data_IF_877852828906
#
_entry.id   IF_877852828906
#
_cell.length_a   1.000
_cell.length_b   1.000
_cell.length_c   1.000
_cell.angle_alpha   90.00
_cell.angle_beta   90.00
_cell.angle_gamma   90.00
#
_symmetry.space_group_name_H-M   'P 1'
#
loop_
_entity.id
_entity.type
_entity.pdbx_description
1 polymer ?
#
# COMPACT_ATOMS: atom_id res chain seq x y z
N UNK A 1 22.60 -10.79 -0.78
CA UNK A 1 22.01 -10.40 0.66
C UNK A 1 20.50 -9.66 -0.02
N UNK A 2 19.95 -9.88 0.88
CA UNK A 2 18.25 -8.90 0.77
C UNK A 2 18.39 -7.74 1.46
N UNK A 3 17.76 -6.68 1.05
CA UNK A 3 18.17 -4.97 1.05
C UNK A 3 16.59 -5.28 1.43
N UNK A 4 16.41 -4.37 2.48
CA UNK A 4 14.63 -3.68 2.79
C UNK A 4 14.92 -2.29 2.33
N UNK A 5 14.38 -1.88 1.77
CA UNK A 5 13.78 -0.34 1.04
C UNK A 5 12.40 -0.01 2.11
N UNK A 6 12.80 1.41 2.66
CA UNK A 6 12.15 2.22 2.83
C UNK A 6 11.39 3.18 2.84
N UNK A 7 10.58 4.06 2.59
CA UNK A 7 10.44 5.64 1.97
C UNK A 7 9.94 6.26 3.27
N UNK A 8 10.73 7.43 3.83
CA UNK A 8 9.72 8.29 4.40
C UNK A 8 9.39 9.80 3.79
N UNK A 9 7.65 9.75 3.46
CA UNK A 9 7.58 10.57 2.52
C UNK A 9 7.15 12.01 3.28
N UNK A 10 7.46 12.25 4.65
CA UNK A 10 7.58 13.68 5.09
C UNK A 10 9.23 13.64 4.71
N UNK A 11 10.19 13.02 5.05
CA UNK A 11 11.87 12.62 5.33
C UNK A 11 11.87 12.91 3.29
N UNK A 12 11.33 13.05 2.73
CA UNK A 12 11.61 12.88 1.08
C UNK A 12 12.50 11.64 1.09
N UNK A 13 13.05 10.75 1.25
CA UNK A 13 13.94 9.75 1.78
C UNK A 13 13.54 8.07 0.88
N UNK A 14 14.72 7.78 1.02
CA UNK A 14 14.46 6.05 0.63
C UNK A 14 15.90 5.33 1.82
N UNK A 15 15.10 4.86 2.44
CA UNK A 15 16.25 4.20 3.34
C UNK A 15 16.04 2.70 2.79
N UNK A 16 17.69 2.64 3.31
CA UNK A 16 17.97 1.01 2.88
C UNK A 16 18.76 0.20 4.10
N UNK A 17 17.91 -1.08 4.52
CA UNK A 17 18.56 -1.41 5.34
C UNK A 17 18.68 -3.21 5.42
N UNK A 18 19.59 -3.55 5.76
CA UNK A 18 20.27 -5.13 5.89
C UNK A 18 19.02 -5.41 7.12
N UNK A 19 18.12 -6.43 6.57
CA UNK A 19 17.08 -7.11 7.27
C UNK A 19 17.46 -7.49 8.30
N UNK A 20 18.77 -8.60 8.06
CA UNK A 20 18.99 -9.22 9.62
C UNK A 20 19.76 -8.85 10.26
N UNK A 21 21.05 -7.73 10.28
CA UNK A 21 21.37 -7.06 11.59
C UNK A 21 20.34 -5.45 11.78
N UNK A 22 19.58 -5.24 10.68
CA UNK A 22 18.86 -4.25 11.24
C UNK A 22 19.72 -2.78 11.17
N UNK A 23 20.87 -2.94 10.58
CA UNK A 23 21.62 -1.83 10.06
C UNK A 23 21.49 -1.15 8.86
N UNK A 24 21.28 0.37 9.03
CA UNK A 24 21.03 1.23 7.77
C UNK A 24 22.21 1.08 6.55
N UNK A 25 22.02 0.49 5.83
CA UNK A 25 23.01 0.39 4.64
C UNK A 25 23.29 1.63 3.57
N UNK A 26 22.25 2.88 3.73
CA UNK A 26 22.20 3.45 2.99
C UNK A 26 20.93 4.03 3.12
N UNK A 27 20.90 5.60 2.52
CA UNK A 27 19.69 6.61 2.50
C UNK A 27 20.27 7.52 1.13
N UNK A 28 19.27 7.40 0.59
CA UNK A 28 19.04 8.63 -0.57
C UNK A 28 18.02 9.85 -0.28
N UNK A 29 18.25 10.73 0.08
CA UNK A 29 18.20 12.32 -0.33
C UNK A 29 17.42 12.94 -0.98
N UNK A 30 16.69 13.73 -0.88
CA UNK A 30 16.39 14.99 -1.86
C UNK A 30 15.43 14.42 -3.05
N UNK A 31 14.90 13.35 -2.40
CA UNK A 31 14.04 12.82 -3.79
C UNK A 31 13.06 13.73 -4.58
N UNK A 32 12.29 13.67 -5.70
CA UNK A 32 11.74 14.64 -6.25
C UNK A 32 10.38 15.15 -6.21
N UNK A 33 10.04 14.75 -4.68
CA UNK A 33 8.70 14.98 -4.17
C UNK A 33 8.13 13.84 -3.01
N UNK A 34 7.10 13.82 -2.41
CA UNK A 34 7.00 13.10 -1.38
C UNK A 34 6.96 11.49 -1.95
N UNK A 35 7.71 10.92 -1.66
CA UNK A 35 7.74 9.37 -1.71
C UNK A 35 6.25 8.86 -1.57
N UNK A 36 6.03 7.61 -1.92
CA UNK A 36 4.48 6.74 -1.50
C UNK A 36 4.97 5.71 -1.19
N UNK A 37 4.91 4.77 -2.65
CA UNK A 37 4.92 3.34 -3.01
C UNK A 37 6.26 2.94 -3.39
N UNK A 38 6.42 1.46 -2.89
CA UNK A 38 7.65 0.93 -4.03
C UNK A 38 7.71 -0.41 -4.58
N UNK A 39 7.85 -0.18 -5.50
CA UNK A 39 7.71 -1.82 -6.55
C UNK A 39 8.98 -2.54 -6.73
N UNK A 40 9.34 -3.25 -6.74
CA UNK A 40 10.49 -3.79 -6.96
C UNK A 40 10.57 -4.94 -8.06
N UNK A 41 11.47 -4.69 -9.24
CA UNK A 41 11.28 -5.55 -9.61
C UNK A 41 12.68 -6.53 -10.08
N UNK A 42 12.55 -7.73 -9.92
CA UNK A 42 13.66 -8.46 -9.65
C UNK A 42 14.45 -8.81 -10.67
N UNK A 43 13.77 -9.49 -11.55
CA UNK A 43 14.28 -9.21 -12.99
C UNK A 43 15.33 -8.42 -13.45
N UNK A 44 14.88 -6.97 -13.39
CA UNK A 44 16.15 -6.22 -13.63
C UNK A 44 17.30 -5.29 -12.50
N UNK A 45 16.61 -5.53 -11.33
CA UNK A 45 17.00 -4.93 -10.54
C UNK A 45 16.51 -3.52 -10.43
N UNK A 46 15.63 -2.77 -10.73
CA UNK A 46 14.93 -1.74 -10.57
C UNK A 46 13.67 -1.59 -9.71
N UNK A 47 13.95 -0.22 -8.71
CA UNK A 47 12.60 -0.29 -7.28
C UNK A 47 12.10 1.30 -8.37
N UNK A 48 10.46 1.15 -8.29
CA UNK A 48 9.99 1.79 -9.02
C UNK A 48 9.38 2.36 -7.77
N UNK A 49 9.11 3.83 -7.47
CA UNK A 49 8.94 5.12 -6.44
C UNK A 49 7.75 5.40 -6.92
N UNK A 50 6.29 5.94 -6.49
CA UNK A 50 5.26 6.36 -7.13
C UNK A 50 5.89 7.97 -6.03
N UNK A 51 5.49 8.84 -6.73
CA UNK A 51 5.04 10.12 -5.43
C UNK A 51 3.61 11.33 -6.34
N UNK A 52 2.77 10.68 -5.11
CA UNK A 52 1.63 11.39 -5.66
C UNK A 52 1.22 12.67 -5.44
N UNK A 53 1.86 13.54 -4.30
CA UNK A 53 1.38 14.51 -3.83
C UNK A 53 2.87 15.22 -3.90
N UNK A 54 2.92 16.81 -3.63
CA UNK A 54 4.36 17.48 -3.34
C UNK A 54 4.31 17.68 -2.14
N UNK A 55 3.75 17.80 -0.89
CA UNK A 55 3.30 17.59 0.33
C UNK A 55 1.69 16.98 0.68
N UNK A 56 2.12 16.54 1.67
CA UNK A 56 1.03 16.41 2.64
C UNK A 56 0.03 14.74 2.59
N UNK A 57 -1.35 14.71 3.28
CA UNK A 57 -2.09 13.34 2.85
C UNK A 57 -3.18 13.44 2.65
N UNK A 58 -3.95 12.22 2.43
CA UNK A 58 -4.88 12.24 2.04
C UNK A 58 -6.32 13.54 1.59
N UNK A 59 -6.62 14.13 2.24
CA UNK A 59 -7.57 15.33 2.12
C UNK A 59 -6.73 16.70 2.33
N UNK A 60 -5.41 16.50 2.98
CA UNK A 60 -4.93 17.88 3.08
C UNK A 60 -3.60 17.56 2.56
N UNK A 61 -3.36 17.95 0.79
CA UNK A 61 -2.31 17.55 0.08
C UNK A 61 -1.82 18.69 -0.86
N UNK A 62 -0.73 19.20 -1.05
CA UNK A 62 -0.82 20.02 -2.22
C UNK A 62 -0.79 19.11 -3.48
N UNK A 63 -0.68 20.02 -4.64
CA UNK A 63 -0.76 20.24 -5.85
C UNK A 63 -0.05 18.13 -5.96
N UNK A 64 -0.99 17.81 -7.05
CA UNK A 64 -0.91 16.42 -7.74
C UNK A 64 0.62 16.26 -8.41
N UNK A 65 1.38 14.91 -8.16
CA UNK A 65 2.49 14.94 -8.86
C UNK A 65 2.52 13.83 -10.22
N UNK A 66 3.03 14.00 -10.70
CA UNK A 66 3.05 13.30 -12.48
C UNK A 66 4.18 12.31 -12.26
N UNK A 67 4.68 11.40 -11.22
CA UNK A 67 6.09 11.12 -11.61
C UNK A 67 6.27 10.19 -10.77
N UNK A 68 7.34 8.75 -11.51
CA UNK A 68 7.57 7.72 -10.71
C UNK A 68 9.02 8.00 -11.33
N UNK A 69 10.09 7.81 -9.86
CA UNK A 69 11.48 7.24 -9.76
C UNK A 69 11.75 6.31 -10.38
N UNK A 70 12.73 5.80 -10.94
CA UNK A 70 13.70 4.73 -10.80
C UNK A 70 14.78 4.90 -10.39
N UNK A 71 14.93 3.51 -9.30
CA UNK A 71 16.07 3.18 -8.13
C UNK A 71 16.90 2.32 -8.87
N UNK A 72 17.81 2.48 -9.27
CA UNK A 72 19.04 0.97 -9.37
C UNK A 72 19.50 0.16 -8.37
N UNK A 73 19.30 -0.55 -7.99
CA UNK A 73 19.26 -1.22 -6.72
C UNK A 73 21.24 -1.43 -6.80
N UNK A 74 21.76 -2.39 -7.79
CA UNK A 74 22.88 -2.44 -7.82
C UNK A 74 23.91 -1.24 -7.92
N UNK A 75 23.91 0.22 -8.32
CA UNK A 75 24.38 1.62 -8.28
C UNK A 75 23.99 2.56 -7.26
N UNK A 76 22.47 1.84 -6.43
CA UNK A 76 22.20 2.60 -5.28
C UNK A 76 21.54 4.13 -5.79
N UNK A 77 21.40 4.34 -6.82
CA UNK A 77 21.30 5.91 -7.15
C UNK A 77 19.91 5.53 -8.20
N UNK A 78 18.92 6.90 -8.02
CA UNK A 78 17.72 7.22 -9.29
C UNK A 78 18.53 7.00 -10.34
N UNK A 79 18.40 6.22 -11.36
CA UNK A 79 18.71 6.63 -12.67
C UNK A 79 17.94 7.17 -13.73
N UNK A 80 16.50 7.01 -13.16
CA UNK A 80 15.32 7.97 -14.63
C UNK A 80 14.36 8.06 -13.48
N UNK A 81 13.67 9.53 -14.42
CA UNK A 81 12.59 9.43 -13.87
C UNK A 81 11.08 9.24 -14.59
N UNK A 82 9.87 8.56 -14.67
CA UNK A 82 8.95 8.25 -15.56
C UNK A 82 8.13 9.20 -15.45
N UNK A 83 7.48 10.13 -15.98
CA UNK A 83 6.41 11.17 -16.64
C UNK A 83 5.13 10.65 -16.90
N UNK A 84 4.54 10.60 -16.59
CA UNK A 84 2.88 9.81 -16.56
C UNK A 84 2.02 10.95 -16.93
N UNK A 85 2.17 12.32 -16.78
CA UNK A 85 1.31 13.06 -17.10
C UNK A 85 0.74 13.12 -18.92
N UNK A 86 -0.95 13.13 -18.83
CA UNK A 86 -1.50 13.89 -17.59
C UNK A 86 -2.43 13.40 -16.56
N UNK A 87 -2.20 12.08 -16.45
CA UNK A 87 -2.14 11.19 -15.28
C UNK A 87 -1.48 11.74 -14.29
N UNK A 88 -2.93 12.17 -12.98
CA UNK A 88 -2.18 12.75 -11.59
C UNK A 88 -2.30 12.15 -10.24
N UNK A 89 -1.35 12.10 -9.70
CA UNK A 89 -0.89 11.15 -8.34
C UNK A 89 -0.95 9.64 -8.11
N UNK A 90 0.25 8.90 -9.09
CA UNK A 90 0.56 7.88 -8.88
C UNK A 90 0.72 6.94 -7.50
N UNK A 91 0.13 6.90 -6.90
CA UNK A 91 -0.16 5.87 -6.03
C UNK A 91 0.11 4.24 -6.14
N UNK A 92 -0.47 3.38 -5.98
CA UNK A 92 -0.08 1.75 -5.99
C UNK A 92 1.04 1.08 -6.96
N UNK A 93 1.67 0.60 -6.97
CA UNK A 93 2.85 0.35 -8.17
C UNK A 93 2.58 -1.24 -7.91
N UNK A 94 2.47 -1.77 -9.09
CA UNK A 94 2.48 -3.76 -9.49
C UNK A 94 2.85 -3.88 -10.52
N UNK A 95 4.03 -4.82 -11.03
CA UNK A 95 4.47 -5.12 -11.76
C UNK A 95 3.58 -6.11 -12.35
N UNK A 96 3.23 -6.15 -13.81
CA UNK A 96 2.86 -7.23 -14.60
C UNK A 96 3.86 -7.92 -15.55
N UNK A 97 4.62 -8.75 -14.76
CA UNK A 97 5.88 -9.53 -15.53
C UNK A 97 5.86 -10.22 -16.72
N UNK A 98 4.60 -10.92 -17.29
CA UNK A 98 4.18 -11.54 -18.40
C UNK A 98 3.74 -10.49 -19.52
N UNK A 99 3.63 -9.52 -19.30
CA UNK A 99 3.36 -8.81 -20.47
C UNK A 99 4.58 -7.49 -20.21
N UNK A 100 5.22 -7.20 -19.30
CA UNK A 100 6.05 -6.41 -18.95
C UNK A 100 5.67 -4.36 -18.71
N UNK A 101 4.50 -4.40 -18.26
CA UNK A 101 4.10 -3.14 -17.74
C UNK A 101 3.50 -3.45 -16.16
N UNK A 102 4.39 -1.78 -16.19
CA UNK A 102 3.93 -1.18 -14.81
C UNK A 102 2.66 -0.87 -14.57
N UNK A 103 1.91 -1.25 -13.72
CA UNK A 103 1.00 -1.22 -13.43
C UNK A 103 0.63 0.47 -12.35
N UNK A 104 -0.07 1.44 -12.08
CA UNK A 104 0.16 1.96 -11.08
C UNK A 104 -1.33 2.81 -10.87
N UNK A 105 -1.92 2.85 -10.21
CA UNK A 105 -2.72 3.78 -9.41
C UNK A 105 -3.00 4.91 -9.75
N UNK A 106 -3.84 5.47 -10.18
CA UNK A 106 -4.04 7.13 -10.54
C UNK A 106 -5.32 8.19 -9.70
N UNK A 107 -4.62 8.86 -9.14
CA UNK A 107 -5.95 9.33 -8.48
C UNK A 107 -6.71 11.00 -9.47
N UNK A 108 -6.08 11.07 -10.98
CA UNK A 108 -6.75 11.59 -11.81
C UNK A 108 -6.08 11.74 -13.17
N UNK A 109 -6.72 12.54 -13.86
CA UNK A 109 -6.25 12.46 -15.20
C UNK A 109 -6.78 11.84 -16.59
N UNK A 110 -7.24 10.55 -15.94
CA UNK A 110 -8.02 9.53 -17.42
C UNK A 110 -9.38 10.01 -17.15
N UNK A 111 -10.15 10.53 -16.34
CA UNK A 111 -11.57 11.37 -17.19
C UNK A 111 -11.75 12.94 -16.66
N UNK A 112 -10.14 13.81 -16.58
CA UNK A 112 -10.75 14.75 -16.22
C UNK A 112 -10.20 14.79 -14.81
N UNK A 113 -9.78 16.05 -13.88
CA UNK A 113 -8.88 16.60 -12.51
C UNK A 113 -10.05 16.48 -11.46
N UNK A 114 -11.40 15.40 -11.72
CA UNK A 114 -12.13 15.26 -10.69
C UNK A 114 -11.84 14.22 -9.95
N UNK A 115 -13.03 13.76 -9.26
CA UNK A 115 -12.59 12.43 -7.90
C UNK A 115 -13.05 11.68 -9.02
N UNK A 116 -14.04 11.14 -10.14
CA UNK A 116 -14.36 10.24 -10.75
C UNK A 116 -13.10 10.22 -12.16
N UNK A 117 -11.77 10.78 -12.26
CA UNK A 117 -11.34 11.05 -13.00
C UNK A 117 -10.00 10.34 -12.90
N UNK A 118 -10.11 8.94 -11.87
CA UNK A 118 -9.14 8.31 -11.32
C UNK A 118 -8.98 6.62 -11.38
N UNK A 119 -8.14 6.37 -11.78
CA UNK A 119 -8.02 4.73 -12.46
C UNK A 119 -6.72 4.43 -12.39
N UNK A 120 -6.40 3.42 -13.49
CA UNK A 120 -5.19 2.68 -13.28
C UNK A 120 -4.55 2.51 -14.70
N UNK A 121 -3.39 3.16 -14.59
CA UNK A 121 -2.19 3.37 -15.96
C UNK A 121 -1.53 2.30 -15.99
N UNK A 122 -1.59 1.76 -17.43
CA UNK A 122 -0.32 0.52 -17.80
C UNK A 122 0.72 1.28 -18.34
N UNK A 123 2.10 1.17 -17.77
CA UNK A 123 3.22 1.91 -18.26
C UNK A 123 4.60 0.70 -18.83
N UNK A 124 4.31 0.57 -20.01
CA UNK A 124 5.38 -0.15 -20.85
C UNK A 124 6.97 -0.55 -20.25
N UNK A 125 7.47 -1.19 -19.63
CA UNK A 125 8.64 -1.29 -19.12
C UNK A 125 9.91 -0.84 -19.71
N UNK A 126 9.87 -1.64 -21.02
CA UNK A 126 11.08 -0.79 -22.09
C UNK A 126 10.99 0.16 -22.09
N UNK A 127 10.03 0.70 -22.97
CA UNK A 127 9.79 2.06 -22.79
C UNK A 127 9.45 3.61 -22.14
N UNK A 128 9.29 2.91 -20.76
CA UNK A 128 8.61 3.90 -20.26
C UNK A 128 7.52 4.98 -20.24
N UNK A 129 6.77 4.66 -21.46
CA UNK A 129 5.63 5.10 -21.80
C UNK A 129 4.65 4.60 -21.22
N UNK A 130 3.05 5.42 -20.91
CA UNK A 130 2.31 4.99 -20.50
C UNK A 130 1.27 4.85 -21.81
N UNK A 131 0.78 2.82 -22.00
CA UNK A 131 0.59 2.44 -23.07
C UNK A 131 -1.66 1.98 -22.30
N UNK A 132 -1.52 1.75 -21.28
CA UNK A 132 -3.13 1.74 -21.16
C UNK A 132 -3.34 2.64 -20.05
N UNK A 133 -4.86 2.62 -20.39
CA UNK A 133 -5.31 3.87 -19.09
C UNK A 133 -6.81 3.39 -19.15
N UNK A 134 -7.46 2.80 -17.67
CA UNK A 134 -8.44 2.51 -16.93
C UNK A 134 -9.05 3.08 -16.36
N UNK A 135 -10.56 3.48 -16.54
CA UNK A 135 -11.04 4.42 -15.86
C UNK A 135 -11.67 3.32 -14.55
N UNK A 136 -11.90 4.08 -12.94
CA UNK A 136 -12.04 3.39 -12.41
C UNK A 136 -13.55 3.56 -11.20
N UNK A 137 -13.58 4.90 -11.95
CA UNK A 137 -14.95 5.64 -11.47
C UNK A 137 -14.68 6.54 -9.94
N UNK A 138 -13.39 6.43 -10.08
CA UNK A 138 -13.25 7.52 -8.63
C UNK A 138 -11.66 7.33 -8.14
N UNK A 139 -11.23 8.43 -7.79
CA UNK A 139 -9.80 7.99 -7.43
C UNK A 139 -9.49 6.90 -6.90
N UNK A 140 -8.31 6.22 -7.59
CA UNK A 140 -7.84 5.14 -7.05
C UNK A 140 -6.67 5.46 -6.97
N UNK A 141 -6.77 4.28 -5.03
CA UNK A 141 -5.91 4.55 -4.28
C UNK A 141 -4.56 3.33 -4.41
N UNK A 142 -5.41 2.23 -3.39
CA UNK A 142 -5.05 0.61 -3.86
C UNK A 142 -5.48 0.19 -4.88
N UNK A 143 -4.54 -0.81 -4.99
CA UNK A 143 -5.41 -2.44 -5.88
C UNK A 143 -4.61 -3.36 -5.64
N UNK A 144 -5.02 -4.38 -5.89
CA UNK A 144 -4.85 -5.70 -6.40
C UNK A 144 -5.00 -6.13 -7.58
N UNK A 145 -3.85 -6.67 -8.22
CA UNK A 145 -3.80 -7.73 -9.65
C UNK A 145 -4.21 -9.36 -9.20
N UNK A 146 -4.80 -9.93 -9.99
CA UNK A 146 -4.95 -11.07 -10.07
C UNK A 146 -4.13 -11.70 -10.82
N UNK A 147 -3.33 -13.04 -10.40
CA UNK A 147 -1.71 -13.47 -10.84
C UNK A 147 -1.64 -13.91 -12.07
N UNK A 148 -2.46 -14.09 -12.84
CA UNK A 148 -2.78 -13.94 -14.61
C UNK A 148 -2.58 -12.89 -14.86
N UNK A 149 -2.67 -11.75 -14.06
CA UNK A 149 -2.35 -9.82 -14.48
C UNK A 149 -4.06 -9.84 -15.53
N UNK A 150 -4.87 -10.50 -15.64
CA UNK A 150 -6.60 -10.30 -16.33
C UNK A 150 -7.05 -9.50 -15.65
N UNK A 151 -7.12 -9.26 -14.07
CA UNK A 151 -8.25 -8.36 -13.26
C UNK A 151 -7.58 -7.76 -12.39
N UNK A 152 -8.28 -6.32 -12.10
CA UNK A 152 -7.45 -5.68 -10.71
C UNK A 152 -8.64 -5.46 -9.67
N UNK A 153 -8.57 -5.56 -8.79
CA UNK A 153 -9.63 -4.71 -7.73
C UNK A 153 -9.21 -3.71 -6.99
N UNK A 154 -9.90 -2.27 -7.24
CA UNK A 154 -9.55 -0.64 -6.38
C UNK A 154 -9.90 -0.58 -5.44
N UNK A 155 -9.13 -0.11 -4.33
CA UNK A 155 -10.01 0.95 -3.61
C UNK A 155 -10.03 2.17 -4.26
N UNK A 156 -10.88 2.91 -4.19
CA UNK A 156 -11.37 4.27 -4.58
C UNK A 156 -11.59 4.73 -3.27
N UNK A 157 -10.45 5.85 -3.58
CA UNK A 157 -10.39 6.88 -2.47
C UNK A 157 -11.62 7.46 -1.89
N UNK A 158 -12.03 7.78 -0.73
CA UNK A 158 -13.14 8.30 0.07
C UNK A 158 -14.58 8.08 -0.68
N UNK A 159 -14.33 6.77 -1.52
CA UNK A 159 -15.79 6.28 -1.60
C UNK A 159 -16.09 5.03 -1.24
N UNK A 160 -17.17 4.39 -1.33
CA UNK A 160 -17.76 3.59 -0.67
C UNK A 160 -17.76 2.01 -1.71
N UNK A 161 -17.02 1.87 -2.18
CA UNK A 161 -16.94 0.90 -3.14
C UNK A 161 -15.57 0.68 -3.81
N UNK A 162 -15.50 -0.69 -4.20
CA UNK A 162 -14.35 -1.14 -4.76
C UNK A 162 -14.56 -1.07 -6.64
N UNK A 163 -13.50 -0.99 -7.57
CA UNK A 163 -14.27 -1.40 -9.08
C UNK A 163 -13.04 -2.71 -9.63
N UNK A 164 -13.84 -2.89 -10.26
CA UNK A 164 -13.34 -4.63 -10.86
C UNK A 164 -13.09 -4.30 -11.96
N UNK A 165 -11.79 -3.74 -12.33
CA UNK A 165 -11.08 -3.57 -13.92
C UNK A 165 -10.84 -5.05 -14.49
N UNK A 166 -10.98 -5.02 -15.98
CA UNK A 166 -10.97 -5.79 -17.11
C UNK A 166 -9.40 -5.66 -17.14
N UNK A 167 -8.03 -5.82 -17.01
CA UNK A 167 -6.80 -5.23 -17.70
C UNK A 167 -6.76 -5.60 -18.64
N UNK A 168 -7.33 -6.42 -19.61
CA UNK A 168 -6.75 -7.00 -20.94
C UNK A 168 -7.79 -6.21 -21.86
N UNK A 169 -8.77 -6.32 -21.43
CA UNK A 169 -9.85 -5.29 -22.53
C UNK A 169 -9.81 -3.82 -21.85
N UNK A 170 -8.98 -3.55 -20.86
CA UNK A 170 -9.27 -2.19 -20.83
C UNK A 170 -10.55 -1.37 -20.05
N UNK A 171 -11.44 -2.05 -19.01
CA UNK A 171 -12.84 -1.80 -19.12
C UNK A 171 -13.30 -2.05 -17.53
N UNK A 172 -13.45 -0.80 -16.97
CA UNK A 172 -14.53 -1.44 -15.65
C UNK A 172 -15.83 -2.10 -15.75
N UNK A 173 -15.44 -3.52 -15.40
CA UNK A 173 -16.55 -4.30 -15.12
C UNK A 173 -17.74 -3.91 -14.42
N UNK A 174 -17.58 -3.56 -13.18
CA UNK A 174 -18.45 -3.39 -12.06
C UNK A 174 -18.01 -2.75 -10.90
N UNK A 175 -18.75 -2.14 -10.32
CA UNK A 175 -18.32 -1.76 -8.65
C UNK A 175 -19.20 -2.62 -7.41
N UNK A 176 -18.37 -2.87 -6.63
CA UNK A 176 -18.73 -4.24 -4.87
C UNK A 176 -19.20 -2.89 -4.06
N UNK A 177 -20.04 -2.39 -3.45
CA UNK A 177 -20.42 -1.67 -2.22
C UNK A 177 -19.59 -2.18 -1.47
N UNK A 178 -18.92 -0.95 -0.49
CA UNK A 178 -17.81 -1.18 0.20
C UNK A 178 -18.05 -0.14 1.42
N UNK A 179 -19.26 -0.30 2.37
CA UNK A 179 -19.67 0.79 3.30
C UNK A 179 -18.07 1.16 4.18
N UNK A 180 -18.00 2.30 4.64
CA UNK A 180 -16.71 2.36 5.12
C UNK A 180 -15.93 2.68 4.83
N UNK A 181 -15.33 2.32 3.59
CA UNK A 181 -13.85 2.58 2.70
C UNK A 181 -13.57 1.51 2.31
N UNK A 182 -12.47 1.65 2.09
CA UNK A 182 -11.09 0.13 1.89
C UNK A 182 -9.87 1.12 1.77
N UNK A 183 -8.48 0.23 2.38
CA UNK A 183 -7.51 0.70 1.90
C UNK A 183 -6.62 -0.03 1.39
N UNK A 184 -5.51 -0.07 1.38
CA UNK A 184 -4.88 -1.61 0.88
C UNK A 184 -4.79 -3.08 1.22
N UNK A 185 -5.63 -3.72 -0.18
CA UNK A 185 -5.79 -4.71 -0.25
C UNK A 185 -5.41 -6.17 -0.23
N UNK A 186 -5.52 -7.02 0.45
CA UNK A 186 -4.82 -8.04 -0.13
C UNK A 186 -5.18 -9.01 -1.46
N UNK A 187 -4.02 -9.92 -1.93
CA UNK A 187 -4.80 -11.31 -2.93
C UNK A 187 -3.89 -12.32 -2.29
N UNK A 188 -5.05 -13.49 -2.12
CA UNK A 188 -4.40 -14.90 -2.39
C UNK A 188 -3.52 -15.37 -3.51
N UNK A 189 -2.58 -16.29 -3.02
CA UNK A 189 -1.48 -16.86 -4.27
C UNK A 189 -2.40 -17.12 -5.15
N UNK A 190 -3.70 -17.92 -5.31
CA UNK A 190 -3.91 -18.57 -6.32
C UNK A 190 -4.84 -17.58 -7.08
N UNK A 191 -5.07 -15.93 -6.38
CA UNK A 191 -5.80 -15.58 -7.21
C UNK A 191 -7.42 -15.62 -6.95
N UNK A 192 -7.69 -16.73 -6.01
CA UNK A 192 -8.95 -16.94 -5.70
C UNK A 192 -10.04 -15.80 -4.87
N UNK A 193 -9.32 -15.09 -4.25
CA UNK A 193 -9.93 -14.06 -2.87
C UNK A 193 -9.27 -13.30 -2.63
N UNK A 194 -10.02 -11.79 -2.93
CA UNK A 194 -9.23 -10.63 -2.70
C UNK A 194 -9.89 -10.09 -1.14
N UNK A 195 -8.72 -9.48 -0.28
CA UNK A 195 -9.61 -8.83 1.05
C UNK A 195 -9.40 -7.65 1.31
N UNK A 196 -10.49 -6.88 1.45
CA UNK A 196 -10.57 -5.81 1.77
C UNK A 196 -10.48 -5.25 3.32
N UNK A 197 -9.34 -4.24 3.81
CA UNK A 197 -9.85 -4.17 5.20
C UNK A 197 -10.45 -2.51 5.17
N UNK A 198 -11.22 -2.05 5.96
CA UNK A 198 -12.03 -1.37 6.20
C UNK A 198 -11.41 -0.62 7.19
N UNK A 199 -11.23 1.14 7.02
CA UNK A 199 -10.20 1.60 7.93
C UNK A 199 -11.30 2.50 9.02
N UNK A 200 -12.60 2.20 8.76
CA UNK A 200 -13.56 2.67 9.10
C UNK A 200 -13.05 4.57 10.30
N UNK A 201 -12.83 5.24 9.08
CA UNK A 201 -12.41 6.68 9.84
C UNK A 201 -13.42 7.73 10.17
N UNK A 202 -13.55 7.86 11.29
CA UNK A 202 -14.86 9.10 11.50
C UNK A 202 -15.93 8.54 11.60
N UNK A 203 -16.37 7.30 11.46
CA UNK A 203 -17.55 6.54 11.36
C UNK A 203 -18.01 5.97 12.58
N UNK A 204 -18.71 6.88 13.47
CA UNK A 204 -19.14 6.18 14.51
C UNK A 204 -20.16 5.10 14.72
N UNK A 205 -20.17 4.12 15.38
CA UNK A 205 -21.31 2.61 15.51
C UNK A 205 -20.86 1.94 14.22
N UNK A 206 -19.84 2.14 13.20
CA UNK A 206 -19.39 0.71 12.33
C UNK A 206 -18.16 0.31 12.77
N UNK A 207 -18.83 -1.11 12.38
CA UNK A 207 -18.16 -1.95 12.98
C UNK A 207 -17.04 -2.75 11.98
N UNK A 208 -15.50 -2.59 12.66
CA UNK A 208 -14.18 -2.90 11.44
C UNK A 208 -14.51 -4.11 10.95
N UNK A 209 -14.20 -4.20 9.44
CA UNK A 209 -14.38 -5.57 9.15
C UNK A 209 -13.35 -5.95 8.04
N UNK A 210 -12.92 -7.05 7.42
CA UNK A 210 -12.11 -7.07 6.42
C UNK A 210 -13.34 -7.99 5.24
N UNK A 211 -13.79 -7.32 4.07
CA UNK A 211 -14.04 -7.95 3.10
C UNK A 211 -13.42 -8.89 2.17
N UNK A 212 -14.23 -10.06 1.93
CA UNK A 212 -13.70 -11.25 1.35
C UNK A 212 -14.64 -11.32 -0.16
N UNK A 213 -13.45 -10.81 -1.20
CA UNK A 213 -14.61 -10.97 -2.48
C UNK A 213 -13.81 -12.10 -3.07
N UNK A 214 -15.15 -12.48 -3.93
CA UNK A 214 -14.65 -13.83 -4.40
C UNK A 214 -14.18 -13.29 -6.21
N UNK A 215 -13.43 -13.21 -6.53
CA UNK A 215 -12.49 -13.23 -7.83
C UNK A 215 -13.31 -13.54 -8.92
N UNK A 216 -13.41 -15.10 -8.65
CA UNK A 216 -14.26 -15.60 -10.06
C UNK A 216 -15.77 -14.95 -10.31
N UNK A 217 -16.68 -14.79 -8.98
CA UNK A 217 -17.63 -14.25 -9.75
C UNK A 217 -18.14 -12.58 -9.16
N UNK A 218 -17.05 -12.33 -8.21
CA UNK A 218 -16.85 -10.45 -8.08
C UNK A 218 -18.01 -10.51 -7.16
N UNK A 219 -18.07 -10.95 -6.27
CA UNK A 219 -18.72 -10.62 -5.17
C UNK A 219 -18.65 -10.80 -3.58
N UNK A 220 -18.86 -10.09 -2.79
CA UNK A 220 -18.15 -10.40 -1.22
C UNK A 220 -19.12 -11.73 -0.86
N UNK A 221 -17.70 -12.48 -0.67
CA UNK A 221 -18.35 -14.32 -0.10
C UNK A 221 -18.36 -14.29 1.35
N UNK A 222 -18.00 -13.54 2.00
CA UNK A 222 -17.23 -13.34 3.50
C UNK A 222 -17.03 -11.79 4.21
N UNK A 223 -17.38 -11.82 5.31
CA UNK A 223 -17.07 -10.29 6.25
C UNK A 223 -16.27 -11.11 7.41
N UNK A 224 -15.17 -11.07 7.87
CA UNK A 224 -14.35 -10.96 8.90
C UNK A 224 -14.07 -10.02 9.56
N UNK A 225 -14.97 -9.92 11.11
CA UNK A 225 -14.75 -8.80 11.58
C UNK A 225 -13.61 -8.62 12.37
N UNK A 226 -13.52 -7.33 12.58
CA UNK A 226 -12.54 -6.81 13.58
C UNK A 226 -12.78 -5.82 14.49
N UNK A 227 -11.90 -5.70 15.68
CA UNK A 227 -12.51 -5.28 16.93
C UNK A 227 -11.60 -3.44 16.78
N UNK A 228 -10.83 -3.32 15.48
CA UNK A 228 -10.38 -2.03 15.36
C UNK A 228 -10.17 -1.67 14.07
N UNK A 229 -9.95 -0.23 13.31
CA UNK A 229 -9.54 0.00 12.14
C UNK A 229 -8.63 -0.71 11.08
N UNK A 230 -8.84 -1.42 10.19
CA UNK A 230 -7.81 -2.27 9.55
C UNK A 230 -7.28 -1.13 8.12
N UNK A 231 -5.85 -0.73 7.74
CA UNK A 231 -5.55 0.16 6.91
C UNK A 231 -4.81 -1.17 5.87
N UNK A 232 -4.72 -2.24 6.07
CA UNK A 232 -3.67 -3.01 5.69
C UNK A 232 -3.99 -4.55 5.37
N UNK A 233 -3.80 -4.99 4.71
CA UNK A 233 -4.19 -6.78 4.17
C UNK A 233 -2.89 -7.10 3.39
N UNK A 234 -1.83 -7.63 3.67
CA UNK A 234 -0.71 -8.65 3.23
C UNK A 234 -1.50 -9.85 3.11
N UNK A 235 -0.98 -10.73 2.15
CA UNK A 235 -1.40 -12.26 1.83
C UNK A 235 0.23 -12.61 1.69
N UNK A 236 1.05 -13.18 2.88
CA UNK A 236 2.21 -14.18 2.63
C UNK A 236 2.17 -15.37 2.11
N UNK A 237 3.02 -15.92 2.18
CA UNK A 237 3.85 -16.89 1.40
C UNK A 237 3.51 -18.25 2.06
N UNK A 238 2.64 -18.27 2.88
CA UNK A 238 1.61 -19.37 3.69
C UNK A 238 0.56 -18.69 3.41
N UNK A 239 -0.39 -18.47 2.22
CA UNK A 239 -1.36 -17.76 2.83
C UNK A 239 -2.05 -16.96 3.91
N UNK A 240 -1.80 -16.50 4.77
CA UNK A 240 -1.93 -16.22 5.88
C UNK A 240 -1.85 -14.46 5.44
N UNK A 241 -3.24 -13.93 6.43
CA UNK A 241 -3.70 -12.37 6.52
C UNK A 241 -2.74 -12.05 7.37
N UNK A 242 -1.65 -10.73 7.10
CA UNK A 242 -1.12 -9.94 7.81
C UNK A 242 -2.18 -8.46 7.58
N UNK A 243 -2.18 -8.24 9.34
CA UNK A 243 -3.58 -7.29 8.93
C UNK A 243 -3.23 -6.03 9.76
N UNK A 244 -2.74 -5.08 9.09
CA UNK A 244 -2.60 -3.48 9.80
C UNK A 244 -3.93 -3.49 10.39
N UNK A 245 -3.65 -2.88 11.79
CA UNK A 245 -4.45 -2.31 13.27
C UNK A 245 -4.03 -1.20 13.50
N UNK A 246 -4.96 -0.48 14.06
CA UNK A 246 -5.03 0.82 14.45
C UNK A 246 -6.34 1.40 15.02
N UNK A 247 -5.88 2.24 16.12
CA UNK A 247 -6.87 3.31 16.61
C UNK A 247 -6.67 4.44 16.63
N UNK A 248 -7.21 5.40 16.24
CA UNK A 248 -7.10 7.04 16.63
C UNK A 248 -7.94 7.44 17.52
N UNK A 249 -7.82 8.43 18.48
CA UNK A 249 -8.33 8.65 19.36
C UNK A 249 -8.50 10.30 19.02
N UNK A 250 -9.56 11.18 19.89
CA UNK A 250 -9.65 12.34 19.72
C UNK A 250 -9.46 13.10 20.75
N UNK A 251 -8.33 13.86 20.72
CA UNK A 251 -7.85 14.42 21.76
C UNK A 251 -8.78 15.74 21.82
N UNK A 252 -8.75 15.31 23.85
CA UNK A 252 -10.19 16.53 24.05
C UNK A 252 -9.72 17.97 24.33
N UNK A 253 -8.68 17.99 24.37
CA UNK A 253 -8.34 19.52 24.51
C UNK A 253 -8.33 20.01 22.71
N UNK A 254 -7.74 19.44 22.15
CA UNK A 254 -7.33 20.29 20.80
C UNK A 254 -8.23 19.54 19.54
N UNK A 255 -9.08 18.28 19.76
CA UNK A 255 -9.69 18.17 19.03
C UNK A 255 -9.32 17.45 17.42
N UNK A 256 -8.46 17.00 17.73
CA UNK A 256 -7.27 16.51 16.80
C UNK A 256 -7.51 15.10 17.14
N UNK A 257 -7.47 14.33 15.95
CA UNK A 257 -7.03 12.71 15.35
C UNK A 257 -5.61 12.46 16.29
N UNK A 258 -5.46 11.51 17.17
CA UNK A 258 -3.81 11.02 17.74
C UNK A 258 -4.05 9.70 17.52
N UNK A 259 -2.95 9.30 17.05
CA UNK A 259 -3.35 7.47 16.81
C UNK A 259 -2.31 7.27 18.38
N UNK A 260 -3.44 5.97 18.69
CA UNK A 260 -3.21 5.57 20.18
C UNK A 260 -2.58 4.25 20.37
N UNK A 261 -2.81 3.37 18.66
CA UNK A 261 -2.70 1.98 18.78
C UNK A 261 -1.77 1.48 17.55
N UNK A 262 -1.32 0.65 17.58
CA UNK A 262 -0.62 0.13 16.45
C UNK A 262 -0.53 -1.57 15.91
N UNK A 263 -0.74 -2.37 15.67
CA UNK A 263 -0.78 -3.43 15.53
C UNK A 263 -0.75 -4.57 14.60
N UNK A 264 -0.03 -5.64 14.17
CA UNK A 264 -0.28 -6.37 13.44
C UNK A 264 -1.43 -7.92 13.88
N UNK A 265 -2.05 -8.09 13.46
CA UNK A 265 -3.17 -9.17 13.33
C UNK A 265 -2.88 -10.80 12.22
N UNK A 266 -2.76 -11.72 12.64
CA UNK A 266 -2.34 -13.01 11.93
C UNK A 266 -3.57 -13.42 11.65
N UNK A 267 -4.06 -13.99 10.62
CA UNK A 267 -5.33 -14.07 10.17
C UNK A 267 -4.69 -15.83 9.15
N UNK A 268 -5.14 -17.58 9.70
CA UNK A 268 -4.89 -18.44 8.92
C UNK A 268 -6.31 -18.94 8.04
N UNK A 269 -6.37 -19.46 7.14
CA UNK A 269 -7.66 -19.70 6.32
C UNK A 269 -8.00 -21.20 7.18
N UNK A 270 -9.11 -21.92 7.66
CA UNK A 270 -9.24 -23.14 8.39
C UNK A 270 -10.74 -22.97 7.49
N UNK A 271 -10.55 -24.59 6.54
CA UNK A 271 -11.99 -24.44 5.32
C UNK A 271 -12.04 -23.31 4.72
N UNK A 272 -13.58 -22.56 5.22
CA UNK A 272 -13.64 -21.73 4.00
C UNK A 272 -13.65 -20.21 4.90
N UNK A 273 -13.26 -20.59 5.73
CA UNK A 273 -12.63 -19.31 6.79
C UNK A 273 -11.74 -19.15 7.27
N UNK A 274 -11.67 -18.09 7.36
CA UNK A 274 -10.33 -17.10 8.39
C UNK A 274 -10.20 -17.10 9.88
N UNK A 275 -9.00 -17.24 10.55
CA UNK A 275 -9.12 -17.49 12.09
C UNK A 275 -8.22 -16.87 12.79
N UNK A 276 -8.32 -15.88 13.45
CA UNK A 276 -7.01 -15.30 14.02
C UNK A 276 -6.46 -15.99 15.00
N UNK A 277 -4.72 -15.93 14.31
CA UNK A 277 -3.88 -17.24 15.41
C UNK A 277 -2.67 -16.21 16.25
N UNK A 278 -3.15 -14.70 15.64
CA UNK A 278 -1.82 -13.89 16.86
C UNK A 278 -2.33 -12.74 16.70
N UNK A 279 -1.77 -11.97 17.49
CA UNK A 279 -1.30 -10.25 17.28
C UNK A 279 -0.80 -9.81 17.79
N UNK A 280 0.43 -8.47 17.44
CA UNK A 280 1.93 -8.25 18.04
C UNK A 280 1.20 -6.71 17.65
N UNK A 281 1.71 -6.22 19.08
CA UNK A 281 1.77 -4.64 18.92
C UNK A 281 3.18 -4.13 18.23
N UNK A 282 2.96 -3.01 17.22
CA UNK A 282 3.83 -2.40 16.67
C UNK A 282 4.40 -0.86 16.73
N UNK A 283 4.50 0.39 15.68
CA UNK A 283 4.61 1.18 15.70
C UNK A 283 3.27 1.46 15.69
N UNK A 284 2.92 3.19 15.56
CA UNK A 284 1.38 3.65 14.91
C UNK A 284 0.98 3.64 13.68
N UNK A 285 0.20 2.94 13.60
CA UNK A 285 -0.81 2.76 12.16
C UNK A 285 0.24 2.38 11.07
N UNK A 286 0.58 1.21 11.45
CA UNK A 286 0.85 -0.11 10.54
C UNK A 286 0.41 -0.18 8.75
N UNK A 287 0.53 0.59 8.07
CA UNK A 287 0.56 1.56 7.18
C UNK A 287 0.77 0.06 6.14
N UNK A 288 1.96 -0.42 5.48
CA UNK A 288 2.39 -1.02 4.79
C UNK A 288 3.07 -2.24 5.53
N UNK A 289 2.70 -3.46 4.88
CA UNK A 289 3.33 -5.17 5.24
C UNK A 289 3.98 -5.73 3.81
N UNK A 290 4.75 -6.22 3.99
CA UNK A 290 5.47 -6.88 3.47
C UNK A 290 6.29 -8.26 4.20
N UNK A 291 6.48 -9.13 3.16
CA UNK A 291 6.90 -10.76 4.25
C UNK A 291 8.27 -11.36 3.46
N UNK A 292 8.72 -11.38 4.50
CA UNK A 292 10.07 -12.48 3.35
C UNK A 292 9.32 -13.82 2.83
N UNK A 293 10.61 -13.83 1.86
CA UNK A 293 9.75 -15.13 0.88
C UNK A 293 8.96 -16.36 1.35
N UNK A 294 9.97 -16.91 2.08
CA UNK A 294 10.28 -17.97 3.69
C UNK A 294 8.92 -17.77 4.45
N UNK A 295 8.24 -16.45 4.70
CA UNK A 295 6.88 -16.89 5.39
C UNK A 295 7.61 -16.59 7.10
N UNK A 296 8.86 -16.33 7.39
CA UNK A 296 9.51 -16.45 8.65
C UNK A 296 10.01 -14.72 9.18
N UNK A 297 9.45 -13.97 8.74
CA UNK A 297 9.24 -12.54 9.05
C UNK A 297 8.13 -11.80 8.20
N UNK A 298 7.76 -10.90 8.57
CA UNK A 298 7.27 -9.46 8.06
C UNK A 298 8.05 -8.44 8.47
N UNK A 299 7.73 -7.16 7.62
CA UNK A 299 8.46 -6.13 7.70
C UNK A 299 7.07 -5.08 7.73
N UNK A 300 6.89 -4.12 8.80
CA UNK A 300 5.72 -3.85 8.68
C UNK A 300 6.20 -1.58 8.82
N UNK A 301 5.76 -1.23 7.78
CA UNK A 301 5.97 0.69 7.83
C UNK A 301 5.05 1.12 8.96
N UNK A 302 5.75 1.55 10.19
CA UNK A 302 4.34 2.43 10.79
C UNK A 302 4.27 3.96 10.89
N UNK A 303 3.71 4.67 9.94
CA UNK A 303 3.67 5.76 9.51
C UNK A 303 3.74 6.73 10.28
N UNK A 304 3.09 6.67 11.33
CA UNK A 304 3.33 8.07 12.31
C UNK A 304 4.35 7.61 13.73
N UNK A 305 4.66 6.54 13.49
CA UNK A 305 5.95 6.55 14.25
C UNK A 305 7.26 6.94 13.38
N UNK A 306 7.13 7.33 12.42
CA UNK A 306 8.33 6.58 11.83
C UNK A 306 9.42 5.54 11.47
N UNK A 307 8.96 4.54 11.69
CA UNK A 307 9.63 3.35 11.99
C UNK A 307 8.94 2.15 11.38
N UNK A 308 10.36 1.02 11.21
CA UNK A 308 9.87 -0.07 10.83
C UNK A 308 9.62 -1.48 12.06
N UNK A 309 9.08 -2.03 11.82
CA UNK A 309 8.91 -3.09 12.80
C UNK A 309 9.41 -4.46 12.02
N UNK A 310 10.31 -5.13 12.75
CA UNK A 310 10.78 -6.94 11.94
C UNK A 310 9.59 -7.82 12.88
N UNK A 311 9.06 -8.54 12.40
CA UNK A 311 7.88 -9.26 12.99
C UNK A 311 8.99 -11.01 13.03
N UNK A 312 9.12 -11.47 13.93
CA UNK A 312 8.91 -13.21 13.78
C UNK A 312 7.40 -13.76 13.61
N UNK A 313 6.97 -14.54 12.35
CA UNK A 313 5.94 -14.79 12.19
C UNK A 313 5.41 -16.03 12.98
N UNK A 314 6.30 -17.08 13.65
CA UNK A 314 6.80 -17.78 14.01
C UNK A 314 5.53 -17.17 15.66
N UNK A 315 6.56 -16.61 16.08
CA UNK A 315 6.26 -16.11 17.41
C UNK A 315 5.46 -14.87 18.08
N UNK A 316 4.96 -14.27 16.93
CA UNK A 316 4.39 -13.29 16.63
C UNK A 316 5.05 -12.39 17.84
N UNK A 317 6.57 -11.47 17.46
CA UNK A 317 6.93 -10.84 18.19
C UNK A 317 7.85 -9.97 17.26
N UNK A 318 7.93 -8.83 17.87
CA UNK A 318 8.96 -7.58 17.45
C UNK A 318 10.65 -8.27 17.57
N UNK A 319 10.76 -8.57 16.60
CA UNK A 319 12.45 -8.70 17.00
C UNK A 319 13.76 -7.26 16.95
N UNK A 320 12.89 -6.88 15.96
CA UNK A 320 13.55 -5.49 16.01
C UNK A 320 12.61 -4.53 15.39
N UNK A 321 13.05 -2.81 15.71
CA UNK A 321 12.50 -1.47 15.11
C UNK A 321 13.57 -1.22 14.70
N UNK A 322 13.59 -0.23 13.38
CA UNK A 322 14.14 0.45 12.91
C UNK A 322 13.79 1.77 12.85
N UNK A 323 14.10 2.24 12.84
CA UNK A 323 14.19 4.09 13.06
C UNK A 323 13.95 4.68 10.84
N UNK A 324 12.97 4.74 10.75
CA UNK A 324 13.22 5.70 8.99
C UNK A 324 12.80 7.04 9.26
N UNK A 325 12.41 7.93 10.08
CA UNK A 325 12.20 9.29 10.21
C UNK A 325 11.38 9.19 11.30
N UNK A 326 11.78 9.71 12.27
CA UNK A 326 11.20 9.74 13.63
C UNK A 326 11.01 11.47 14.11
N UNK A 327 11.66 12.08 13.15
CA UNK A 327 11.84 13.65 13.33
C UNK A 327 10.62 14.17 12.65
N UNK A 328 9.69 14.23 14.02
CA UNK A 328 8.12 14.96 13.73
C UNK A 328 8.18 16.47 13.65
N UNK A 329 9.47 16.94 13.80
CA UNK A 329 9.13 18.63 13.88
C UNK A 329 9.05 19.22 12.29
N UNK A 330 9.41 18.48 11.33
CA UNK A 330 9.13 18.96 9.93
C UNK A 330 7.95 18.59 9.20
N UNK A 331 7.12 18.61 10.16
CA UNK A 331 5.46 18.30 9.56
C UNK A 331 4.27 19.13 10.25
N UNK A 332 3.44 19.94 9.53
CA UNK A 332 2.71 20.79 10.08
C UNK A 332 1.40 20.28 10.19
N UNK A 333 0.73 18.83 9.80
CA UNK A 333 -0.59 18.23 9.41
C UNK A 333 0.06 17.00 10.56
N UNK A 334 0.56 15.76 9.51
CA UNK A 334 1.06 14.93 10.35
C UNK A 334 1.69 14.08 9.88
N UNK A 335 2.93 14.07 10.46
CA UNK A 335 4.13 12.69 10.30
C UNK A 335 3.82 11.89 9.53
N UNK A 336 4.49 11.26 8.24
CA UNK A 336 4.56 10.19 7.38
C UNK A 336 5.68 9.32 7.22
N UNK A 337 6.28 9.12 8.40
CA UNK A 337 7.90 8.79 8.51
C UNK A 337 8.44 7.86 8.02
N UNK A 338 7.16 6.47 7.92
CA UNK A 338 7.71 5.43 7.00
C UNK A 338 6.58 4.89 6.32
N UNK A 339 6.36 4.58 4.85
CA UNK A 339 5.41 4.35 4.22
C UNK A 339 5.28 3.12 3.49
N UNK A 340 6.18 3.46 2.42
CA UNK A 340 6.23 2.38 0.98
C UNK A 340 7.27 1.35 1.49
N UNK A 341 7.02 0.28 1.46
CA UNK A 341 8.33 -1.10 1.72
C UNK A 341 8.66 -1.68 0.87
N UNK A 342 9.73 -2.12 0.54
CA UNK A 342 10.12 -3.03 -0.77
C UNK A 342 11.71 -4.06 -0.10
N UNK A 343 11.22 -5.21 -0.33
CA UNK A 343 12.60 -6.45 -0.19
C UNK A 343 12.93 -6.51 -1.48
N UNK A 344 14.38 -6.33 -1.47
CA UNK A 344 14.91 -6.08 -2.79
C UNK A 344 15.96 -7.15 -2.76
#
# INVERSE_FOLDING_TARGET
MDTLAVVSQSGQTLNLFDPTSGLRTGQITDLIAEPHELCFDNRTGFLYISHTYQHGWYTSHGAFVSLISVFDSKTRIVVDTIEISPYLGPHYLQIDKERDLLYASVEGGIAGETPEGGGIVGIDLHTRLVTKRIASGHKSHWFVMTPDGSKAYTCNKEAGFVSVIDLITERLLRTIAMPGGCEQPGISRDGSFAFFPSPAIGQVGYNPYIKVIDTRLDIISQSIPLETGAVTVHVDSRDRLLVGLYRIEVDKISSKPIPSYGGVACFQPIGPSYERTGTVETGLVPLTITSHPDGSRAYVSNIFSGTLSIVDMTTMTVMKVLEVDTDRRKDKAMHQGAHGIALM
#
